data_IF_604054248680
#
_entry.id   IF_604054248680
#
_cell.length_a   1.000
_cell.length_b   1.000
_cell.length_c   1.000
_cell.angle_alpha   90.00
_cell.angle_beta   90.00
_cell.angle_gamma   90.00
#
_symmetry.space_group_name_H-M   'P 1'
#
loop_
_entity.id
_entity.type
_entity.pdbx_description
1 polymer ?
#
# COMPACT_ATOMS: atom_id res chain seq x y z
N UNK A 1 3.99 51.62 -35.67
CA UNK A 1 4.61 51.43 -34.42
C UNK A 1 3.26 50.95 -33.27
N UNK A 2 2.26 51.71 -32.77
CA UNK A 2 1.76 51.03 -31.96
C UNK A 2 1.24 49.89 -31.68
N UNK A 3 1.47 49.06 -33.13
CA UNK A 3 0.59 47.43 -33.12
C UNK A 3 1.75 46.54 -32.36
N UNK A 4 3.35 46.99 -32.98
CA UNK A 4 3.91 46.23 -32.42
C UNK A 4 4.38 46.39 -31.08
N UNK A 5 4.27 47.28 -29.82
CA UNK A 5 4.63 47.54 -28.75
C UNK A 5 3.00 47.02 -28.37
N UNK A 6 2.44 46.89 -27.81
CA UNK A 6 0.88 46.13 -27.31
C UNK A 6 1.38 44.39 -27.77
N UNK A 7 1.64 44.06 -28.86
CA UNK A 7 2.29 42.75 -29.07
C UNK A 7 3.43 42.14 -28.05
N UNK A 8 4.58 43.09 -27.62
CA UNK A 8 5.39 42.58 -26.83
C UNK A 8 5.34 42.49 -25.10
N UNK A 9 4.21 43.64 -24.90
CA UNK A 9 3.63 43.78 -23.78
C UNK A 9 2.74 42.55 -23.68
N UNK A 10 1.93 42.07 -24.28
CA UNK A 10 1.18 40.80 -24.22
C UNK A 10 2.00 39.75 -24.01
N UNK A 11 3.12 39.67 -24.43
CA UNK A 11 4.20 38.22 -24.65
C UNK A 11 4.79 38.57 -23.41
N UNK A 12 5.35 39.57 -22.72
CA UNK A 12 5.75 39.80 -21.73
C UNK A 12 5.01 39.52 -20.53
N UNK A 13 3.73 39.91 -20.52
CA UNK A 13 2.49 39.51 -19.23
C UNK A 13 2.33 37.82 -19.34
N UNK A 14 2.51 37.04 -20.33
CA UNK A 14 2.61 35.51 -20.81
C UNK A 14 3.61 35.06 -20.10
N UNK A 15 4.68 35.50 -20.61
CA UNK A 15 6.17 34.80 -19.51
C UNK A 15 6.06 34.86 -18.30
N UNK A 16 5.66 36.27 -17.83
CA UNK A 16 6.03 36.62 -16.51
C UNK A 16 4.72 35.60 -15.37
N UNK A 17 3.42 35.30 -16.34
CA UNK A 17 2.43 34.09 -15.61
C UNK A 17 2.68 32.94 -15.89
N UNK A 18 4.26 32.59 -16.61
CA UNK A 18 4.13 31.06 -17.14
C UNK A 18 5.57 31.14 -16.03
N UNK A 19 5.80 32.28 -15.60
CA UNK A 19 7.13 32.13 -14.63
C UNK A 19 6.61 31.60 -12.96
N UNK A 20 5.96 32.43 -12.81
CA UNK A 20 4.60 32.74 -11.52
C UNK A 20 4.37 31.07 -11.63
N UNK A 21 3.85 30.90 -12.20
CA UNK A 21 3.24 29.37 -12.53
C UNK A 21 4.05 28.57 -12.16
N UNK A 22 5.65 28.48 -12.97
CA UNK A 22 6.23 27.40 -12.62
C UNK A 22 6.94 27.46 -11.01
N UNK A 23 7.38 28.61 -10.14
CA UNK A 23 7.94 28.97 -9.17
C UNK A 23 6.75 28.43 -8.14
N UNK A 24 5.59 28.84 -8.38
CA UNK A 24 4.78 28.72 -7.65
C UNK A 24 4.14 26.82 -7.31
N UNK A 25 4.15 25.91 -8.71
CA UNK A 25 4.26 24.49 -8.68
C UNK A 25 5.86 23.86 -8.49
N UNK A 26 6.82 24.45 -8.16
CA UNK A 26 8.15 24.07 -7.39
C UNK A 26 8.37 23.92 -5.97
N UNK A 27 7.59 25.26 -5.06
CA UNK A 27 7.27 25.35 -4.18
C UNK A 27 6.50 24.35 -3.83
N UNK A 28 5.04 24.12 -4.11
CA UNK A 28 4.06 22.73 -3.83
C UNK A 28 4.55 21.78 -4.14
N UNK A 29 5.79 21.74 -5.00
CA UNK A 29 6.54 20.17 -4.94
C UNK A 29 7.59 20.14 -3.65
N UNK A 30 8.20 21.08 -3.40
CA UNK A 30 9.22 21.16 -2.34
C UNK A 30 8.11 20.35 -0.57
N UNK A 31 7.44 21.44 -0.64
CA UNK A 31 6.35 21.24 0.68
C UNK A 31 5.88 20.43 0.43
N UNK A 32 5.27 19.23 -0.36
CA UNK A 32 5.02 17.59 -0.58
C UNK A 32 5.63 17.15 -0.27
N UNK A 33 7.12 17.15 -0.76
CA UNK A 33 8.39 16.27 -0.36
C UNK A 33 8.66 15.99 0.80
N UNK A 34 9.09 17.30 1.70
CA UNK A 34 9.20 17.41 3.47
C UNK A 34 8.02 16.65 3.82
N UNK A 35 6.87 16.99 3.62
CA UNK A 35 5.62 16.52 3.90
C UNK A 35 5.66 14.92 4.07
N UNK A 36 5.87 14.45 2.90
CA UNK A 36 5.70 13.18 2.45
C UNK A 36 6.92 12.00 3.23
N UNK A 37 8.08 13.03 3.05
CA UNK A 37 9.74 11.86 4.19
C UNK A 37 9.31 12.24 5.44
N UNK A 38 8.54 13.06 6.03
CA UNK A 38 9.07 13.08 7.28
C UNK A 38 7.20 13.14 8.29
N UNK A 39 6.46 12.69 7.25
CA UNK A 39 5.18 12.71 8.09
C UNK A 39 4.18 11.08 7.71
N UNK A 40 4.41 11.07 5.80
CA UNK A 40 3.88 10.08 5.34
C UNK A 40 4.70 9.25 5.27
N UNK A 41 5.60 9.19 4.56
CA UNK A 41 6.65 7.59 4.46
C UNK A 41 6.73 7.07 5.67
N UNK A 42 7.32 7.56 6.69
CA UNK A 42 7.92 6.60 7.89
C UNK A 42 6.53 5.79 8.11
N UNK A 43 5.29 6.13 8.20
CA UNK A 43 4.03 5.30 8.37
C UNK A 43 3.69 4.30 7.44
N UNK A 44 3.65 4.62 6.62
CA UNK A 44 4.12 3.79 5.69
C UNK A 44 5.06 3.07 4.98
N UNK A 45 5.84 3.30 5.39
CA UNK A 45 7.21 1.90 5.76
C UNK A 45 7.04 1.16 6.75
N UNK A 46 6.58 2.10 7.76
CA UNK A 46 6.23 1.10 9.07
C UNK A 46 5.00 -0.12 8.52
N UNK A 47 3.81 0.06 8.17
CA UNK A 47 2.76 -0.76 7.50
C UNK A 47 3.09 -2.01 7.03
N UNK A 48 4.27 -1.28 6.10
CA UNK A 48 4.74 -2.90 5.02
C UNK A 48 6.21 -3.35 5.42
N UNK A 49 6.88 -2.90 6.17
CA UNK A 49 7.50 -3.89 7.12
C UNK A 49 6.78 -4.61 7.92
N UNK A 50 5.85 -4.21 8.68
CA UNK A 50 4.60 -4.95 10.06
C UNK A 50 3.95 -6.48 8.52
N UNK A 51 3.36 -5.90 7.38
CA UNK A 51 3.09 -6.91 6.43
C UNK A 51 3.76 -7.94 6.26
N UNK A 52 5.43 -7.42 6.02
CA UNK A 52 6.54 -8.33 5.49
C UNK A 52 6.92 -9.82 6.56
N UNK A 53 7.12 -8.74 7.76
CA UNK A 53 7.44 -9.33 9.15
C UNK A 53 6.31 -10.52 9.49
N UNK A 54 5.01 -10.39 9.31
CA UNK A 54 3.76 -11.53 9.28
C UNK A 54 3.97 -12.55 8.43
N UNK A 55 4.47 -12.14 6.99
CA UNK A 55 4.57 -13.23 6.01
C UNK A 55 5.73 -13.89 6.05
N UNK A 56 6.90 -13.24 6.80
CA UNK A 56 8.02 -13.71 6.17
C UNK A 56 8.26 -14.12 7.62
N UNK A 57 8.39 -13.90 8.56
CA UNK A 57 8.62 -14.71 9.96
C UNK A 57 7.54 -15.75 10.61
N UNK A 58 6.34 -15.86 10.44
CA UNK A 58 5.18 -16.37 11.12
C UNK A 58 4.70 -17.14 9.64
N UNK A 59 4.21 -16.76 9.10
CA UNK A 59 2.92 -17.42 8.14
C UNK A 59 3.63 -18.34 6.96
N UNK A 60 4.78 -17.71 6.20
CA UNK A 60 5.61 -18.14 5.04
C UNK A 60 6.34 -19.73 5.43
N UNK A 61 6.97 -19.84 7.12
CA UNK A 61 7.39 -21.17 7.41
C UNK A 61 7.11 -22.22 7.04
N UNK A 62 5.45 -22.13 8.07
CA UNK A 62 4.82 -22.89 8.22
C UNK A 62 3.54 -23.30 6.65
N UNK A 63 3.35 -22.33 6.12
CA UNK A 63 2.66 -22.30 5.31
C UNK A 63 3.11 -23.48 3.83
N UNK A 64 4.61 -23.16 4.01
CA UNK A 64 5.38 -24.05 2.81
C UNK A 64 4.89 -25.91 2.93
N UNK A 65 4.67 -26.05 4.28
CA UNK A 65 4.78 -27.69 4.52
C UNK A 65 3.36 -28.05 4.63
N UNK A 66 2.64 -27.25 5.37
CA UNK A 66 1.12 -27.06 5.39
C UNK A 66 0.22 -26.99 4.28
N UNK A 67 0.95 -27.12 3.13
CA UNK A 67 -0.01 -26.24 1.99
C UNK A 67 0.25 -27.41 0.70
N UNK A 68 1.17 -28.74 1.39
CA UNK A 68 1.20 -29.75 0.43
C UNK A 68 0.41 -30.51 0.80
N UNK A 69 0.65 -30.90 2.58
CA UNK A 69 -0.17 -31.95 3.35
C UNK A 69 -0.21 -31.30 4.64
N UNK A 70 -1.55 -30.80 4.81
CA UNK A 70 -2.04 -30.59 6.30
C UNK A 70 -1.76 -31.12 7.11
N UNK A 71 -2.27 -32.52 6.97
CA UNK A 71 -2.40 -33.02 7.73
C UNK A 71 -0.76 -33.54 8.67
N UNK A 72 0.21 -33.14 7.92
CA UNK A 72 1.93 -33.80 8.24
C UNK A 72 2.36 -32.48 9.23
N UNK A 73 1.63 -31.71 9.29
CA UNK A 73 1.53 -30.61 10.29
C UNK A 73 1.19 -30.54 11.91
N UNK A 74 1.17 -29.88 13.12
CA UNK A 74 0.85 -30.27 14.01
C UNK A 74 -0.62 -28.74 13.68
N UNK A 75 -1.42 -29.69 13.91
CA UNK A 75 -2.74 -28.89 13.96
C UNK A 75 -2.55 -27.92 14.61
N UNK A 76 -3.07 -28.21 15.71
CA UNK A 76 -3.11 -27.21 16.60
C UNK A 76 -2.19 -26.06 16.73
N UNK A 77 -1.10 -26.00 16.78
CA UNK A 77 0.01 -24.92 16.49
C UNK A 77 -0.31 -24.14 14.97
N UNK A 78 -0.40 -24.92 13.60
CA UNK A 78 -1.15 -23.91 12.57
C UNK A 78 -2.32 -23.69 12.76
N UNK A 79 -3.12 -23.84 13.62
CA UNK A 79 -4.28 -23.11 14.18
C UNK A 79 -4.34 -22.04 14.90
N UNK A 80 -3.38 -21.85 15.90
CA UNK A 80 -3.29 -20.96 16.78
C UNK A 80 -2.29 -20.26 16.32
N UNK A 81 -1.27 -20.37 14.89
CA UNK A 81 -0.27 -19.22 14.39
C UNK A 81 -1.40 -18.81 13.45
N UNK A 82 -2.44 -19.26 12.60
CA UNK A 82 -3.23 -18.75 11.67
C UNK A 82 -3.88 -17.94 12.34
N UNK A 83 -4.57 -18.20 13.54
CA UNK A 83 -5.68 -17.10 14.30
C UNK A 83 -5.08 -16.08 14.13
N UNK A 84 -3.46 -16.35 15.32
CA UNK A 84 -2.90 -14.84 15.70
C UNK A 84 -2.11 -14.05 14.59
N UNK A 85 -2.00 -14.53 13.67
CA UNK A 85 -1.30 -14.00 12.10
C UNK A 85 -2.17 -13.08 11.09
N UNK A 86 -3.98 -13.83 11.78
CA UNK A 86 -5.02 -13.28 11.17
C UNK A 86 -5.36 -11.74 11.56
N UNK A 87 -5.22 -11.92 13.26
CA UNK A 87 -5.62 -10.94 13.85
C UNK A 87 -4.49 -9.66 13.82
N UNK A 88 -3.20 -9.94 13.35
CA UNK A 88 -2.19 -8.70 12.54
C UNK A 88 -2.32 -8.06 12.00
N UNK A 89 -3.04 -9.22 10.78
CA UNK A 89 -3.57 -8.50 9.38
C UNK A 89 -5.01 -7.84 9.62
N UNK A 90 -5.45 -7.90 10.61
CA UNK A 90 -6.95 -7.39 10.69
C UNK A 90 -6.64 -6.17 11.47
N UNK A 91 -5.49 -6.06 12.06
CA UNK A 91 -5.14 -4.79 13.23
C UNK A 91 -3.98 -3.88 11.93
N UNK A 92 -3.21 -4.31 10.89
CA UNK A 92 -3.11 -3.63 10.31
C UNK A 92 -3.57 -2.53 9.01
N UNK A 93 -4.42 -3.80 8.57
CA UNK A 93 -5.97 -3.36 8.24
C UNK A 93 -6.77 -2.21 8.57
N UNK A 94 -6.65 -2.01 9.67
CA UNK A 94 -7.26 -1.03 10.49
C UNK A 94 -6.67 0.01 10.49
N UNK A 95 -5.13 -0.44 10.71
CA UNK A 95 -4.11 0.95 11.04
C UNK A 95 -3.80 1.52 9.38
N UNK A 96 -4.00 1.20 8.40
CA UNK A 96 -4.47 1.64 7.40
C UNK A 96 -5.54 2.46 6.52
N UNK A 97 -6.67 1.69 7.41
CA UNK A 97 -8.10 2.23 7.39
C UNK A 97 -8.08 3.93 7.79
N UNK A 98 -7.07 3.77 8.76
CA UNK A 98 -7.25 5.00 9.69
C UNK A 98 -6.21 6.28 9.25
N UNK A 99 -5.01 5.65 8.09
CA UNK A 99 -4.35 6.36 7.55
C UNK A 99 -4.62 7.08 6.62
N UNK A 100 -5.03 8.62 6.89
CA UNK A 100 -5.94 9.62 5.94
C UNK A 100 -4.59 10.55 5.53
N UNK A 101 -3.90 10.51 6.20
CA UNK A 101 -2.66 11.68 5.77
C UNK A 101 -2.35 11.68 4.26
N UNK A 102 -2.19 11.05 3.22
CA UNK A 102 -2.62 11.44 2.43
C UNK A 102 -3.03 12.89 1.31
N UNK A 103 -3.99 12.95 2.49
CA UNK A 103 -5.49 14.00 2.40
C UNK A 103 -4.19 15.45 2.65
N UNK A 104 -3.24 15.66 3.35
CA UNK A 104 -2.45 16.60 3.59
C UNK A 104 -1.43 16.94 2.76
N UNK A 105 -1.65 16.67 1.06
CA UNK A 105 -0.42 16.75 0.77
C UNK A 105 -1.50 18.00 -0.50
N UNK A 106 -0.11 18.84 -1.32
CA UNK A 106 -1.11 19.46 -2.42
C UNK A 106 -1.43 19.43 -3.59
N UNK A 107 -0.35 18.33 -4.26
CA UNK A 107 -0.71 18.25 -5.88
C UNK A 107 -1.83 16.67 -5.50
N UNK A 108 -2.94 16.89 -6.38
CA UNK A 108 -4.14 16.16 -6.56
C UNK A 108 -3.54 14.69 -7.32
N UNK A 109 -2.62 15.13 -8.07
CA UNK A 109 -2.11 13.54 -8.53
C UNK A 109 -1.12 12.98 -7.39
N UNK A 110 -0.57 13.52 -6.23
CA UNK A 110 -0.13 12.38 -5.47
C UNK A 110 -0.90 12.20 -4.48
N UNK A 111 -2.19 12.91 -3.73
CA UNK A 111 -3.10 12.31 -3.14
C UNK A 111 -3.90 11.09 -3.69
N UNK A 112 -4.05 11.48 -5.36
CA UNK A 112 -4.54 9.90 -5.56
C UNK A 112 -3.95 8.82 -5.56
N UNK A 113 -2.56 9.12 -5.21
CA UNK A 113 -1.71 7.56 -5.65
C UNK A 113 -1.35 7.19 -4.27
N UNK A 114 -1.56 8.03 -3.39
CA UNK A 114 -1.62 7.69 -2.00
C UNK A 114 -2.87 6.85 -1.78
N UNK A 115 -3.74 7.29 -2.07
CA UNK A 115 -5.59 6.72 -1.66
C UNK A 115 -5.40 5.56 -2.47
N UNK A 116 -4.75 5.38 -4.11
CA UNK A 116 -4.83 4.13 -4.45
C UNK A 116 -3.98 3.23 -4.06
N UNK A 117 -2.83 3.89 -3.00
CA UNK A 117 -2.11 2.84 -2.17
C UNK A 117 -2.70 2.15 -0.95
N UNK A 118 -3.53 3.44 -0.41
CA UNK A 118 -4.07 2.73 1.11
C UNK A 118 -5.11 1.59 0.56
N UNK A 119 -6.13 1.51 -0.55
CA UNK A 119 -6.92 0.90 -1.02
C UNK A 119 -6.58 -0.83 -1.70
N UNK A 120 -5.50 -0.29 -2.38
CA UNK A 120 -5.06 -1.80 -2.37
C UNK A 120 -4.19 -2.22 -1.26
N UNK A 121 -3.43 -2.12 -0.83
CA UNK A 121 -2.72 -2.06 0.64
C UNK A 121 -3.86 -2.90 2.02
N UNK A 122 -4.76 -1.83 1.70
CA UNK A 122 -5.93 -2.69 2.44
C UNK A 122 -6.59 -4.03 2.15
N UNK A 123 -6.43 -4.14 0.84
CA UNK A 123 -7.04 -4.98 0.34
C UNK A 123 -6.31 -6.54 0.16
N UNK A 124 -4.35 -6.23 -0.08
CA UNK A 124 -3.58 -6.77 0.48
C UNK A 124 -3.79 -8.07 1.63
N UNK A 125 -3.88 -6.70 2.65
CA UNK A 125 -3.66 -6.89 3.95
C UNK A 125 -5.20 -8.17 4.41
N UNK A 126 -6.74 -7.33 3.82
CA UNK A 126 -7.14 -8.09 4.04
C UNK A 126 -7.46 -9.61 3.63
N UNK A 127 -6.74 -9.96 2.14
CA UNK A 127 -6.41 -11.48 1.10
C UNK A 127 -6.03 -12.12 2.22
N UNK A 128 -4.83 -11.57 3.15
CA UNK A 128 -4.24 -12.18 3.98
C UNK A 128 -4.97 -12.74 4.95
N UNK A 129 -5.43 -12.10 5.72
CA UNK A 129 -6.37 -12.13 6.93
C UNK A 129 -7.45 -13.34 6.82
N UNK A 130 -7.89 -13.71 5.48
CA UNK A 130 -8.94 -14.56 4.43
C UNK A 130 -8.53 -15.81 4.48
N UNK A 131 -6.76 -15.81 4.11
CA UNK A 131 -6.27 -17.09 4.26
C UNK A 131 -5.71 -17.49 5.72
N UNK A 132 -6.18 -16.99 6.12
CA UNK A 132 -6.06 -17.11 7.87
C UNK A 132 -7.11 -18.18 8.27
N UNK A 133 -8.36 -17.16 8.19
CA UNK A 133 -9.16 -17.42 8.69
C UNK A 133 -9.79 -18.82 7.71
N UNK A 134 -9.83 -18.97 6.49
CA UNK A 134 -9.91 -20.22 5.59
C UNK A 134 -9.63 -21.19 6.24
N UNK A 135 -8.08 -21.35 6.34
CA UNK A 135 -7.31 -22.90 7.09
C UNK A 135 -7.79 -22.29 8.47
N UNK A 136 -7.79 -21.85 9.10
CA UNK A 136 -8.88 -22.28 10.88
C UNK A 136 -10.04 -22.27 10.51
N UNK A 137 -10.80 -22.50 9.72
CA UNK A 137 -12.28 -22.90 9.21
C UNK A 137 -11.90 -24.44 8.99
N UNK A 138 -11.18 -24.86 8.32
CA UNK A 138 -10.61 -26.06 7.93
C UNK A 138 -10.36 -27.02 8.97
N UNK A 139 -9.61 -26.54 9.98
CA UNK A 139 -9.07 -27.08 11.11
C UNK A 139 -9.88 -27.58 11.89
N UNK A 140 -10.97 -26.70 12.18
CA UNK A 140 -12.31 -26.47 13.06
C UNK A 140 -13.38 -27.61 12.68
N UNK A 141 -13.06 -27.84 10.91
CA UNK A 141 -13.80 -29.03 10.80
C UNK A 141 -15.29 -27.94 10.12
N UNK A 142 -15.26 -26.86 10.00
CA UNK A 142 -16.61 -26.06 9.85
C UNK A 142 -16.83 -25.73 8.27
N UNK A 143 -15.86 -26.15 7.36
CA UNK A 143 -15.72 -26.65 5.84
C UNK A 143 -14.59 -28.17 5.37
N UNK A 144 -14.88 -28.63 4.40
CA UNK A 144 -13.87 -29.56 3.86
C UNK A 144 -12.57 -28.79 3.94
N UNK A 145 -11.46 -29.49 4.73
CA UNK A 145 -10.14 -28.67 4.67
C UNK A 145 -9.38 -28.42 3.42
N UNK A 146 -9.44 -29.48 2.57
CA UNK A 146 -9.00 -29.31 1.18
C UNK A 146 -9.52 -27.95 0.34
N UNK A 147 -10.71 -27.50 0.54
CA UNK A 147 -11.18 -26.62 -0.37
C UNK A 147 -10.95 -25.20 0.20
N UNK A 148 -10.70 -25.28 1.72
CA UNK A 148 -10.07 -24.25 2.58
C UNK A 148 -8.31 -23.69 2.47
N UNK A 149 -8.00 -24.45 2.09
CA UNK A 149 -6.72 -24.55 1.53
C UNK A 149 -6.26 -24.20 0.47
N UNK A 150 -7.06 -24.32 -0.73
CA UNK A 150 -7.14 -23.89 -1.89
C UNK A 150 -7.62 -22.06 -1.80
N UNK A 151 -8.74 -22.28 -0.97
CA UNK A 151 -8.83 -20.49 -0.97
C UNK A 151 -8.25 -20.02 -0.44
N UNK A 152 -7.26 -20.03 0.94
CA UNK A 152 -6.31 -19.90 1.17
C UNK A 152 -5.21 -19.30 0.05
N UNK A 153 -4.86 -20.22 -0.55
CA UNK A 153 -3.68 -20.24 -1.61
C UNK A 153 -4.53 -19.14 -2.60
N UNK A 154 -5.80 -19.29 -2.70
CA UNK A 154 -6.18 -18.08 -3.81
C UNK A 154 -5.91 -16.69 -3.42
N UNK A 155 -6.40 -16.83 -1.80
CA UNK A 155 -6.35 -15.43 -1.11
C UNK A 155 -4.38 -14.75 -1.14
N UNK A 156 -4.41 -15.34 -0.64
CA UNK A 156 -2.33 -15.63 -0.77
C UNK A 156 -2.09 -14.86 -2.04
N UNK A 157 -2.40 -15.28 -3.42
CA UNK A 157 -2.16 -15.13 -4.29
C UNK A 157 -2.52 -13.78 -4.84
N UNK A 158 -4.00 -13.35 -4.99
CA UNK A 158 -4.76 -12.45 -4.59
C UNK A 158 -4.11 -10.65 -3.61
N UNK A 159 -3.62 -11.19 -2.63
CA UNK A 159 -2.90 -10.17 -1.82
C UNK A 159 -1.51 -9.69 -2.30
N UNK A 160 -1.19 -10.76 -2.87
CA UNK A 160 0.67 -10.46 -3.94
C UNK A 160 0.13 -9.41 -4.76
N UNK A 161 -0.90 -9.83 -5.77
CA UNK A 161 -1.18 -8.77 -6.63
C UNK A 161 -1.71 -7.43 -6.24
N UNK A 162 -2.29 -7.02 -4.96
CA UNK A 162 -2.82 -6.03 -4.22
C UNK A 162 -2.00 -5.07 -3.89
N UNK A 163 -0.53 -6.22 -3.14
CA UNK A 163 0.45 -5.39 -2.73
C UNK A 163 1.35 -5.03 -4.16
N UNK A 164 1.45 -5.30 -5.07
CA UNK A 164 2.58 -4.88 -6.06
C UNK A 164 1.78 -3.47 -6.53
N UNK A 165 0.56 -3.94 -6.54
CA UNK A 165 -0.43 -2.76 -7.43
C UNK A 165 0.04 -1.43 -6.28
N UNK A 166 0.15 -1.87 -5.12
CA UNK A 166 -0.05 -0.59 -4.05
C UNK A 166 1.02 -0.04 -3.74
N UNK A 167 2.39 -0.88 -4.21
CA UNK A 167 3.64 -0.55 -4.31
C UNK A 167 4.07 0.32 -5.70
N UNK A 168 3.16 -0.22 -6.48
CA UNK A 168 3.68 0.56 -7.69
C UNK A 168 2.95 2.49 -7.89
N UNK A 169 2.00 2.70 -7.12
CA UNK A 169 1.63 4.01 -6.67
C UNK A 169 2.18 4.57 -5.91
N UNK A 170 2.78 4.02 -4.85
CA UNK A 170 3.97 4.57 -3.89
C UNK A 170 5.07 4.84 -4.75
N UNK A 171 5.78 4.11 -5.31
CA UNK A 171 6.76 4.27 -6.12
C UNK A 171 6.77 5.32 -7.29
N UNK A 172 5.61 5.56 -8.00
CA UNK A 172 4.75 6.75 -8.96
C UNK A 172 4.93 8.03 -7.89
N UNK A 173 4.87 7.89 -6.70
CA UNK A 173 4.82 9.05 -5.63
C UNK A 173 6.27 9.30 -5.38
N UNK A 174 6.90 8.53 -5.19
CA UNK A 174 8.37 8.83 -4.90
C UNK A 174 9.26 9.17 -5.89
N UNK A 175 8.67 8.68 -7.48
CA UNK A 175 9.89 9.31 -8.23
C UNK A 175 8.74 10.76 -8.65
N UNK A 176 7.59 11.14 -8.41
CA UNK A 176 7.05 12.66 -8.53
C UNK A 176 8.18 13.73 -7.59
N UNK A 177 8.23 13.01 -6.72
CA UNK A 177 8.97 13.82 -5.02
C UNK A 177 10.32 13.91 -5.76
N UNK A 178 11.29 13.21 -6.43
CA UNK A 178 12.62 12.73 -6.25
C UNK A 178 12.81 12.27 -5.20
N UNK A 179 12.55 11.03 -4.41
CA UNK A 179 12.37 10.74 -3.19
C UNK A 179 13.17 9.13 -3.58
N UNK A 180 14.09 8.50 -3.12
CA UNK A 180 14.69 7.21 -2.84
C UNK A 180 13.81 6.59 -1.81
N UNK A 181 13.51 5.07 -2.20
CA UNK A 181 13.36 4.06 -1.12
C UNK A 181 14.88 3.50 -0.97
N UNK A 182 15.18 3.55 0.54
CA UNK A 182 16.22 3.02 0.74
C UNK A 182 16.02 1.41 1.42
#
# INVERSE_FOLDING_TARGET
MFTAVILQVEEQCKQDEDKKKQEQQKTAVNTDKSRYENELKPKIDSMIKEYDEIWNQEWRPIWGEASKDPASVDQNALKEKMEADTNRYDELSNKNTAFKDGAKLSDPVLKEKIEKFRVEFGLATNYRSNAGRAVTQGMKGIAPLKGRMEEAQKSIKLSNQKLINALANLTEVESKLGVSRN
#
